data_IF_089503214719
#
_entry.id   IF_089503214719
#
_cell.length_a   1.000
_cell.length_b   1.000
_cell.length_c   1.000
_cell.angle_alpha   90.00
_cell.angle_beta   90.00
_cell.angle_gamma   90.00
#
_symmetry.space_group_name_H-M   'P 1'
#
loop_
_entity.id
_entity.type
_entity.pdbx_description
1 polymer ?
#
# COMPACT_ATOMS: atom_id res chain seq x y z
N UNK A 1 -8.04 -11.97 -30.81
CA UNK A 1 -7.40 -10.76 -29.61
C UNK A 1 -7.69 -11.65 -28.39
N UNK A 2 -6.82 -12.18 -27.76
CA UNK A 2 -6.72 -12.93 -26.30
C UNK A 2 -6.12 -11.94 -25.54
N UNK A 3 -6.88 -11.37 -25.08
CA UNK A 3 -7.64 -10.16 -23.95
C UNK A 3 -6.74 -10.87 -22.69
N UNK A 4 -5.28 -10.49 -22.82
CA UNK A 4 -4.17 -10.82 -21.87
C UNK A 4 -4.62 -10.04 -20.39
N UNK A 5 -5.53 -10.51 -19.58
CA UNK A 5 -5.97 -10.08 -18.50
C UNK A 5 -4.67 -10.00 -17.61
N UNK A 6 -3.89 -8.85 -17.16
CA UNK A 6 -2.76 -8.73 -16.49
C UNK A 6 -3.62 -9.29 -15.53
N UNK A 7 -2.24 -10.37 -15.20
CA UNK A 7 -2.74 -10.88 -13.51
C UNK A 7 -2.20 -10.01 -12.41
N UNK A 8 -3.15 -10.22 -11.73
CA UNK A 8 -3.27 -9.20 -10.20
C UNK A 8 -2.03 -9.20 -9.76
N UNK A 9 -1.46 -7.75 -9.74
CA UNK A 9 -0.15 -7.98 -8.87
C UNK A 9 -0.03 -8.38 -8.04
N UNK A 10 0.60 -9.46 -7.26
CA UNK A 10 0.50 -9.99 -5.90
C UNK A 10 1.50 -9.48 -5.27
N UNK A 11 2.20 -8.01 -5.42
CA UNK A 11 3.42 -7.92 -4.49
C UNK A 11 2.92 -7.82 -2.94
N UNK A 12 1.77 -7.50 -2.61
CA UNK A 12 1.37 -6.91 -1.26
C UNK A 12 0.04 -8.25 -0.78
N UNK A 13 0.48 -9.63 -1.44
CA UNK A 13 0.01 -10.99 -0.88
C UNK A 13 -0.24 -11.30 0.79
N UNK A 14 -0.97 -11.71 1.28
CA UNK A 14 -0.76 -11.52 2.89
C UNK A 14 -0.75 -10.33 3.38
N UNK A 15 -1.13 -9.67 2.73
CA UNK A 15 -0.95 -8.00 3.85
C UNK A 15 -2.56 -7.97 3.97
N UNK A 16 -3.23 -6.93 5.02
CA UNK A 16 -4.61 -7.09 5.27
C UNK A 16 -4.14 -5.40 5.73
N UNK A 17 -4.69 -4.45 5.08
CA UNK A 17 -4.45 -3.01 4.85
C UNK A 17 -5.37 -1.95 5.55
N UNK A 18 -5.76 -1.50 6.78
CA UNK A 18 -6.74 -0.51 6.82
C UNK A 18 -6.82 0.84 6.59
N UNK A 19 -7.36 1.29 5.98
CA UNK A 19 -7.10 2.92 5.13
C UNK A 19 -7.68 3.88 6.23
N UNK A 20 -7.01 4.73 6.85
CA UNK A 20 -7.65 5.58 7.65
C UNK A 20 -8.31 6.43 7.27
N UNK A 21 -9.45 6.92 7.35
CA UNK A 21 -10.53 7.75 7.05
C UNK A 21 -9.94 9.56 7.23
N UNK A 22 -9.53 10.23 6.26
CA UNK A 22 -9.27 11.77 6.61
C UNK A 22 -10.34 12.52 7.23
N UNK A 23 -9.61 13.38 8.04
CA UNK A 23 -10.73 14.24 8.78
C UNK A 23 -11.74 15.42 7.91
N UNK A 24 -11.43 15.29 6.86
CA UNK A 24 -11.87 15.98 5.90
C UNK A 24 -12.86 15.12 4.91
N UNK A 25 -13.12 13.84 5.45
CA UNK A 25 -13.97 12.82 4.77
C UNK A 25 -13.67 12.83 3.30
N UNK A 26 -12.24 12.70 2.54
CA UNK A 26 -11.95 12.88 0.94
C UNK A 26 -12.85 11.39 0.60
N UNK A 27 -13.68 10.69 0.33
CA UNK A 27 -13.46 10.12 -0.01
C UNK A 27 -13.52 9.16 -1.79
N UNK A 28 -13.19 10.14 -2.53
CA UNK A 28 -12.57 9.80 -3.55
C UNK A 28 -10.58 9.62 -3.21
N UNK A 29 -10.34 10.09 -2.80
CA UNK A 29 -8.52 9.50 -1.98
C UNK A 29 -9.22 8.15 -1.86
N UNK A 30 -9.69 7.92 -0.45
CA UNK A 30 -10.20 6.96 -0.09
C UNK A 30 -10.30 5.51 -0.83
N UNK A 31 -11.46 5.82 -1.60
CA UNK A 31 -11.81 4.66 -2.96
C UNK A 31 -10.39 4.47 -4.03
N UNK A 32 -9.61 5.61 -4.02
CA UNK A 32 -8.41 5.62 -5.12
C UNK A 32 -7.59 4.70 -4.38
N UNK A 33 -7.35 4.75 -2.68
CA UNK A 33 -5.88 3.74 -1.89
C UNK A 33 -6.57 2.10 -2.57
N UNK A 34 -7.95 2.58 -1.94
CA UNK A 34 -9.03 1.17 -1.62
C UNK A 34 -8.39 0.31 -2.93
N UNK A 35 -8.70 0.78 -3.83
CA UNK A 35 -8.22 0.35 -5.54
C UNK A 35 -7.45 -0.50 -5.54
N UNK A 36 -5.99 0.98 -5.10
CA UNK A 36 -5.00 0.95 -5.76
C UNK A 36 -4.41 -0.95 -4.62
N UNK A 37 -4.66 -0.72 -3.23
CA UNK A 37 -4.25 -2.16 -2.33
C UNK A 37 -4.56 -3.17 -3.02
N UNK A 38 -6.41 -3.12 -3.73
CA UNK A 38 -6.45 -3.91 -4.38
C UNK A 38 -5.73 -4.59 -5.45
N UNK A 39 -5.48 -3.58 -6.23
CA UNK A 39 -4.27 -3.82 -7.67
C UNK A 39 -3.03 -4.47 -7.41
N UNK A 40 -2.80 -4.10 -5.74
CA UNK A 40 -1.62 -4.89 -5.41
C UNK A 40 -1.69 -6.04 -4.51
N UNK A 41 -2.92 -6.47 -4.76
CA UNK A 41 -2.98 -8.29 -4.28
C UNK A 41 -3.26 -7.93 -2.90
N UNK A 42 -3.35 -7.22 -2.15
CA UNK A 42 -3.65 -6.65 -0.61
C UNK A 42 -5.25 -6.82 -0.07
N UNK A 43 -5.48 -7.54 0.75
CA UNK A 43 -6.79 -7.14 1.57
C UNK A 43 -7.19 -5.80 2.26
N UNK A 44 -7.88 -5.20 1.85
CA UNK A 44 -8.15 -4.01 2.04
C UNK A 44 -9.64 -4.50 3.67
N UNK A 45 -9.28 -3.93 4.95
CA UNK A 45 -10.00 -3.85 5.94
C UNK A 45 -11.11 -2.66 5.94
N UNK A 46 -12.26 -2.91 6.25
CA UNK A 46 -13.05 -2.19 6.61
C UNK A 46 -13.01 -1.51 8.08
N UNK A 47 -12.84 -2.28 8.65
CA UNK A 47 -12.54 -1.80 10.10
C UNK A 47 -11.02 -1.90 10.93
N UNK A 48 -10.32 -1.39 11.60
CA UNK A 48 -9.27 -1.98 12.64
C UNK A 48 -10.14 -3.03 12.90
N UNK A 49 -8.60 -4.14 13.08
CA UNK A 49 -8.95 -5.33 13.29
C UNK A 49 -7.92 -6.21 13.82
N UNK A 50 -7.88 -7.10 14.72
CA UNK A 50 -6.48 -8.27 14.69
C UNK A 50 -5.65 -8.68 13.62
N UNK A 51 -6.91 -8.68 12.21
CA UNK A 51 -6.21 -9.44 11.24
C UNK A 51 -5.15 -7.99 10.00
N UNK A 52 -5.59 -6.92 10.72
CA UNK A 52 -4.51 -5.74 9.72
C UNK A 52 -3.43 -5.80 9.97
N UNK A 53 -2.71 -5.66 9.10
CA UNK A 53 -1.12 -5.85 9.38
C UNK A 53 -0.50 -4.44 8.86
N UNK A 54 -1.18 -3.85 8.07
CA UNK A 54 -0.88 -2.68 8.10
C UNK A 54 -1.95 -1.32 8.09
N UNK A 55 -1.57 -0.42 8.72
CA UNK A 55 -2.31 1.25 8.44
C UNK A 55 -2.01 1.99 7.54
N UNK A 56 -2.49 2.65 6.62
CA UNK A 56 -2.10 3.28 6.01
C UNK A 56 -2.95 5.38 6.44
N UNK A 57 -2.09 5.50 6.35
CA UNK A 57 -2.20 7.50 7.03
C UNK A 57 -1.70 8.08 6.40
N UNK A 58 -3.21 9.14 5.53
CA UNK A 58 -2.79 10.00 4.94
C UNK A 58 -3.46 11.42 5.61
N UNK A 59 -2.04 12.62 5.73
CA UNK A 59 -2.84 14.06 6.30
C UNK A 59 -3.27 14.47 5.11
N UNK A 60 -3.81 15.39 5.23
CA UNK A 60 -4.30 16.82 4.44
C UNK A 60 -3.30 17.66 4.29
N UNK A 61 -2.66 17.66 2.74
CA UNK A 61 -1.81 18.21 2.33
C UNK A 61 -1.78 20.08 2.38
N UNK A 62 -2.73 20.77 3.02
CA UNK A 62 -2.84 21.72 3.26
C UNK A 62 -3.74 22.25 4.44
N UNK A 63 -3.51 21.20 5.86
CA UNK A 63 -4.42 21.27 7.08
C UNK A 63 -3.77 22.19 7.84
N UNK A 64 -5.01 22.95 8.09
CA UNK A 64 -4.88 24.28 9.23
C UNK A 64 -3.99 23.77 10.25
N UNK A 65 -3.84 25.01 11.60
CA UNK A 65 -3.42 24.27 12.90
C UNK A 65 -4.31 23.13 13.89
N UNK A 66 -5.57 23.50 13.86
CA UNK A 66 -6.69 23.15 13.90
C UNK A 66 -6.26 21.44 13.73
N UNK A 67 -6.95 21.35 12.35
CA UNK A 67 -6.75 20.05 11.70
C UNK A 67 -5.68 19.44 11.80
N UNK A 68 -4.77 19.64 12.15
CA UNK A 68 -3.26 18.85 11.77
C UNK A 68 -3.34 18.31 13.67
N UNK A 69 -3.94 19.09 14.69
CA UNK A 69 -3.97 19.00 15.68
C UNK A 69 -5.20 17.73 15.86
N UNK A 70 -5.80 17.87 15.55
CA UNK A 70 -7.10 16.60 14.93
C UNK A 70 -6.49 15.21 15.04
N UNK A 71 -5.49 15.27 13.76
CA UNK A 71 -4.86 13.99 12.92
C UNK A 71 -3.54 13.86 14.04
N UNK A 72 -3.07 14.70 14.59
CA UNK A 72 -2.01 14.42 15.38
C UNK A 72 -2.61 13.37 16.61
N UNK A 73 -4.19 13.59 16.99
CA UNK A 73 -4.73 12.93 18.30
C UNK A 73 -5.04 11.82 17.73
N UNK A 74 -5.49 11.65 16.57
CA UNK A 74 -6.29 10.17 15.62
C UNK A 74 -4.81 9.36 16.15
N UNK A 75 -4.09 10.31 15.17
CA UNK A 75 -2.93 9.01 15.03
C UNK A 75 -2.37 8.81 16.20
N UNK A 76 -2.09 9.14 17.56
CA UNK A 76 -1.72 8.75 18.47
C UNK A 76 -2.52 7.90 19.57
N UNK A 77 -3.88 8.40 18.80
CA UNK A 77 -5.31 7.18 19.15
C UNK A 77 -5.15 5.71 18.68
N UNK A 78 -4.43 5.72 17.55
CA UNK A 78 -4.28 4.87 16.25
C UNK A 78 -3.33 3.84 16.93
N UNK A 79 -1.92 4.28 17.76
CA UNK A 79 -0.91 3.48 18.24
C UNK A 79 -1.03 3.38 19.53
N UNK A 80 -2.49 3.27 20.25
CA UNK A 80 -3.29 3.05 21.23
C UNK A 80 -3.86 1.86 20.72
N UNK A 81 -4.01 2.21 20.12
CA UNK A 81 -5.19 1.16 19.92
C UNK A 81 -4.78 -0.43 18.61
N UNK A 82 -3.85 0.16 17.83
CA UNK A 82 -3.34 -0.94 17.23
C UNK A 82 -2.59 -2.01 18.20
N UNK A 83 -2.31 -3.36 17.42
CA UNK A 83 -1.41 -4.32 18.19
C UNK A 83 0.50 -4.00 17.59
N UNK A 84 0.91 -4.53 18.47
CA UNK A 84 2.56 -4.03 18.32
C UNK A 84 3.40 -4.24 16.97
N UNK A 85 2.36 -5.21 16.50
CA UNK A 85 3.17 -5.87 14.94
C UNK A 85 2.48 -5.10 13.87
N UNK A 86 1.49 -3.85 13.93
CA UNK A 86 0.87 -3.50 12.90
C UNK A 86 1.71 -1.83 12.44
N UNK A 87 2.18 -2.07 11.33
CA UNK A 87 3.01 -0.97 10.99
C UNK A 87 2.10 -0.04 10.29
N UNK A 88 2.24 1.52 10.47
CA UNK A 88 1.27 2.63 10.16
C UNK A 88 2.52 3.33 9.23
N UNK A 89 1.96 3.51 7.71
CA UNK A 89 2.37 3.83 6.62
C UNK A 89 1.95 5.18 5.83
N UNK A 90 2.45 5.67 5.18
CA UNK A 90 2.13 6.60 4.32
C UNK A 90 1.88 6.00 2.73
N UNK A 91 0.57 7.11 2.17
CA UNK A 91 0.11 6.35 0.95
C UNK A 91 1.40 6.29 -0.15
N UNK A 92 2.49 6.40 0.10
CA UNK A 92 3.93 6.64 -0.60
C UNK A 92 4.27 5.13 -0.38
N UNK A 93 4.35 4.53 0.41
CA UNK A 93 4.78 3.09 0.37
C UNK A 93 3.63 2.03 -0.79
N UNK A 94 2.69 2.35 -1.22
CA UNK A 94 2.26 1.38 -1.82
C UNK A 94 3.06 1.81 -3.59
N UNK A 95 3.39 3.03 -3.39
CA UNK A 95 4.07 3.42 -4.78
C UNK A 95 5.68 2.84 -4.80
N UNK A 96 6.09 2.75 -3.71
CA UNK A 96 7.31 2.13 -3.31
C UNK A 96 7.44 1.01 -3.35
N UNK A 97 6.22 -0.06 -2.76
CA UNK A 97 6.12 -1.77 -3.03
C UNK A 97 5.78 -1.37 -5.02
N UNK A 98 4.93 -0.97 -5.44
CA UNK A 98 4.99 -1.05 -6.97
C UNK A 98 6.62 -0.94 -7.70
N UNK A 99 6.70 0.26 -7.55
CA UNK A 99 8.82 0.90 -8.10
C UNK A 99 9.75 -1.09 -7.86
N UNK A 100 9.38 -1.09 -6.77
CA UNK A 100 10.45 -1.96 -6.07
C UNK A 100 10.19 -3.42 -6.86
N UNK A 101 9.21 -3.54 -7.01
CA UNK A 101 9.02 -5.05 -7.54
C UNK A 101 9.33 -5.33 -9.18
N UNK A 102 8.72 -3.72 -9.91
CA UNK A 102 9.06 -3.36 -11.02
C UNK A 102 10.52 -3.44 -11.53
N UNK A 103 11.14 -3.42 -10.56
CA UNK A 103 13.05 -3.28 -10.52
C UNK A 103 13.37 -4.72 -10.26
N UNK A 104 12.90 -5.06 -9.60
CA UNK A 104 13.29 -6.31 -9.21
C UNK A 104 13.04 -7.42 -10.29
N UNK A 105 12.02 -7.71 -11.01
CA UNK A 105 11.24 -7.67 -12.59
C UNK A 105 12.54 -7.85 -13.34
N UNK A 106 12.21 -6.28 -13.33
CA UNK A 106 13.59 -6.02 -14.50
C UNK A 106 14.92 -6.52 -14.59
N UNK A 107 15.50 -6.87 -13.47
CA UNK A 107 16.72 -7.19 -12.49
C UNK A 107 17.36 -8.93 -13.38
N UNK A 108 15.78 -9.32 -12.31
CA UNK A 108 15.33 -11.28 -13.52
C UNK A 108 15.62 -11.45 -15.05
N UNK A 109 14.88 -10.20 -15.19
CA UNK A 109 15.11 -10.34 -16.90
C UNK A 109 16.32 -10.39 -17.39
N UNK A 110 16.97 -9.32 -16.70
CA UNK A 110 18.57 -9.04 -17.25
C UNK A 110 19.32 -10.11 -17.16
N UNK A 111 19.29 -11.01 -15.66
CA UNK A 111 20.35 -12.08 -15.39
C UNK A 111 19.83 -13.31 -16.72
N UNK A 112 18.57 -13.87 -16.78
CA UNK A 112 17.68 -14.62 -17.61
C UNK A 112 18.79 -14.42 -19.14
N UNK A 113 18.38 -12.38 -19.58
CA UNK A 113 19.19 -12.60 -20.75
C UNK A 113 20.68 -12.76 -21.02
N UNK A 114 20.98 -12.17 -20.10
CA UNK A 114 22.73 -12.53 -19.85
C UNK A 114 23.45 -14.17 -20.02
N UNK A 115 22.39 -15.23 -19.46
CA UNK A 115 22.28 -16.26 -19.13
C UNK A 115 22.06 -17.18 -20.30
N UNK A 116 21.36 -16.63 -20.99
CA UNK A 116 20.99 -17.14 -22.58
C UNK A 116 21.93 -16.61 -23.28
N UNK A 117 22.70 -15.20 -23.45
CA UNK A 117 23.88 -15.01 -24.27
C UNK A 117 25.21 -15.62 -24.06
N UNK A 118 25.07 -16.10 -22.35
CA UNK A 118 26.93 -16.66 -22.39
C UNK A 118 26.57 -18.31 -22.38
N UNK A 119 25.32 -18.17 -22.86
CA UNK A 119 25.03 -19.90 -23.80
C UNK A 119 25.40 -21.43 -22.12
N UNK A 120 24.93 -20.75 -21.05
CA UNK A 120 24.71 -21.52 -19.93
C UNK A 120 22.92 -22.50 -19.64
N UNK A 121 22.31 -22.08 -20.56
CA UNK A 121 20.97 -22.62 -20.91
C UNK A 121 20.50 -23.96 -21.61
#
# INVERSE_FOLDING_TARGET
>A
MADQAAEPCSILSGCCIFIWQRIDHDAYAHSALVAKVKALGAKPAARLSKEVTHVIFQRKLQSNLQERKAEDTDLRSLYGKVEPHVVVVSPLWLQHSEDNAARQLAVAAAIVELGWAAGWA
#
